data_IF_295807079519
#
_entry.id   IF_295807079519
#
_cell.length_a   1.000
_cell.length_b   1.000
_cell.length_c   1.000
_cell.angle_alpha   90.00
_cell.angle_beta   90.00
_cell.angle_gamma   90.00
#
_symmetry.space_group_name_H-M   'P 1'
#
loop_
_entity.id
_entity.type
_entity.pdbx_description
1 polymer ?
#
# COMPACT_ATOMS: atom_id res chain seq x y z
N UNK A 1 17.45 27.97 -5.42
CA UNK A 1 17.18 27.77 -3.34
C UNK A 1 15.78 27.41 -2.65
N UNK A 2 15.66 26.00 -3.44
CA UNK A 2 14.51 25.18 -3.22
C UNK A 2 14.84 24.69 -1.21
N UNK A 3 13.60 24.77 -0.55
CA UNK A 3 13.82 25.03 0.65
C UNK A 3 13.61 23.76 1.06
N UNK A 4 14.39 22.94 1.60
CA UNK A 4 14.10 21.14 1.66
C UNK A 4 13.28 21.06 3.41
N UNK A 5 12.37 22.20 2.97
CA UNK A 5 11.41 21.27 3.99
C UNK A 5 10.85 20.33 4.11
N UNK A 6 11.95 19.18 5.25
CA UNK A 6 11.29 18.01 5.73
C UNK A 6 10.19 18.75 6.78
N UNK A 7 9.39 18.58 6.15
CA UNK A 7 8.05 18.14 7.43
C UNK A 7 7.91 17.47 8.14
N UNK A 8 9.14 17.62 9.81
CA UNK A 8 9.14 17.01 10.98
C UNK A 8 7.92 16.40 11.11
N UNK A 9 7.29 15.43 10.57
CA UNK A 9 6.04 14.82 11.46
C UNK A 9 6.38 14.45 13.19
N UNK A 10 5.16 14.79 13.85
CA UNK A 10 5.33 14.83 15.36
C UNK A 10 5.47 13.02 15.47
N UNK A 11 6.49 12.90 16.04
CA UNK A 11 6.85 11.02 16.49
C UNK A 11 6.07 10.96 17.89
N UNK A 12 5.14 11.61 18.22
CA UNK A 12 4.77 11.47 19.52
C UNK A 12 3.50 10.65 19.10
N UNK A 13 3.34 9.35 19.90
CA UNK A 13 2.01 8.46 19.22
C UNK A 13 0.54 9.50 19.32
N UNK A 14 -0.64 9.28 18.82
CA UNK A 14 -1.68 10.70 18.65
C UNK A 14 -2.07 10.42 20.07
N UNK A 15 -2.78 11.12 20.67
CA UNK A 15 -3.17 11.49 22.24
C UNK A 15 -5.00 10.80 22.11
N UNK A 16 -5.77 11.18 21.05
CA UNK A 16 -6.65 10.40 20.36
C UNK A 16 -6.25 10.23 18.70
N UNK A 17 -6.93 8.92 18.19
CA UNK A 17 -7.07 8.80 16.56
C UNK A 17 -7.90 9.67 15.90
N UNK A 18 -7.51 10.05 14.83
CA UNK A 18 -8.72 10.47 14.43
C UNK A 18 -10.03 9.63 13.43
N UNK A 19 -10.81 9.20 14.19
CA UNK A 19 -11.75 8.04 14.16
C UNK A 19 -12.72 8.67 12.72
N UNK A 20 -12.63 7.61 11.91
CA UNK A 20 -13.72 8.39 10.62
C UNK A 20 -13.53 7.37 9.63
N UNK A 21 -14.40 7.37 8.44
CA UNK A 21 -13.87 6.88 7.27
C UNK A 21 -14.05 7.75 6.35
N UNK A 22 -12.45 7.04 5.31
CA UNK A 22 -11.42 8.54 4.79
C UNK A 22 -11.26 7.37 3.00
N UNK A 23 -11.51 8.35 2.42
CA UNK A 23 -11.33 7.55 0.84
C UNK A 23 -9.90 7.64 0.56
N UNK A 24 -8.91 6.77 0.06
CA UNK A 24 -7.61 6.96 -0.69
C UNK A 24 -7.88 8.16 -1.94
N UNK A 25 -7.55 9.23 -1.65
CA UNK A 25 -6.82 9.90 -3.11
C UNK A 25 -5.20 9.30 -3.40
N UNK A 26 -6.10 9.25 -5.03
CA UNK A 26 -5.03 8.19 -5.89
C UNK A 26 -3.28 9.51 -6.36
N UNK A 27 -4.41 10.95 -6.17
CA UNK A 27 -3.18 11.86 -6.94
C UNK A 27 -2.21 12.11 -5.34
N UNK A 28 -2.33 11.61 -4.36
CA UNK A 28 -1.75 11.83 -3.32
C UNK A 28 -1.22 10.70 -2.55
N UNK A 29 -1.44 9.32 -3.04
CA UNK A 29 -1.57 8.01 -2.57
C UNK A 29 -1.02 7.32 -3.78
N UNK A 30 0.57 6.70 -3.06
CA UNK A 30 1.65 5.89 -3.97
C UNK A 30 1.04 4.30 -3.49
N UNK A 31 1.32 3.10 -4.68
CA UNK A 31 1.30 2.08 -4.40
C UNK A 31 2.43 1.55 -5.14
N UNK A 32 3.61 2.04 -4.42
CA UNK A 32 5.10 1.03 -5.44
C UNK A 32 5.28 -0.03 -4.77
N UNK A 33 6.11 -1.09 -6.11
CA UNK A 33 6.85 -2.03 -5.75
C UNK A 33 7.77 -2.23 -6.04
N UNK A 34 8.70 -2.86 -5.61
CA UNK A 34 10.22 -3.80 -6.18
C UNK A 34 10.18 -4.89 -6.60
N UNK A 35 10.71 -5.36 -7.35
CA UNK A 35 10.71 -7.04 -7.43
C UNK A 35 12.39 -6.96 -8.14
N UNK A 36 13.09 -8.33 -7.93
CA UNK A 36 14.45 -8.91 -8.08
C UNK A 36 14.39 -10.07 -9.97
N UNK A 37 14.66 -9.22 -10.87
CA UNK A 37 15.05 -9.83 -12.06
C UNK A 37 16.88 -10.30 -11.57
N UNK A 38 16.67 -11.86 -12.02
CA UNK A 38 18.12 -12.28 -11.95
C UNK A 38 18.45 -12.86 -10.80
N UNK A 39 20.04 -12.20 -10.06
CA UNK A 39 20.89 -12.08 -9.27
C UNK A 39 21.49 -10.82 -9.29
N UNK A 40 20.78 -9.62 -10.07
CA UNK A 40 21.84 -8.06 -9.31
C UNK A 40 20.20 -6.96 -9.61
N UNK A 41 19.47 -7.65 -10.66
CA UNK A 41 18.58 -5.90 -11.18
C UNK A 41 17.61 -5.61 -10.12
N UNK A 42 16.76 -4.88 -9.83
CA UNK A 42 15.98 -4.61 -8.89
C UNK A 42 15.39 -3.31 -10.26
N UNK A 43 13.93 -3.74 -10.16
CA UNK A 43 12.84 -3.22 -11.03
C UNK A 43 12.02 -2.36 -10.33
N UNK A 44 11.45 -1.23 -10.21
CA UNK A 44 10.89 -0.66 -9.40
C UNK A 44 9.67 0.16 -10.37
N UNK A 45 8.49 -0.48 -9.98
CA UNK A 45 6.96 0.24 -10.42
C UNK A 45 5.89 0.68 -9.44
N UNK A 46 4.87 0.86 -9.99
CA UNK A 46 3.63 1.53 -8.94
C UNK A 46 2.39 1.08 -10.14
N UNK A 47 1.25 1.47 -9.29
CA UNK A 47 0.10 1.33 -9.86
C UNK A 47 -0.64 2.81 -9.64
N UNK A 48 -1.15 3.08 -10.64
CA UNK A 48 -1.76 4.72 -10.78
C UNK A 48 -3.01 5.08 -10.84
N UNK A 49 -3.53 3.39 -10.67
CA UNK A 49 -5.02 3.28 -10.99
C UNK A 49 -5.88 2.38 -9.90
N UNK A 50 -6.06 2.85 -8.73
CA UNK A 50 -6.42 2.35 -7.44
C UNK A 50 -7.47 3.36 -7.14
N UNK A 51 -8.36 2.81 -6.15
CA UNK A 51 -9.46 2.69 -5.08
C UNK A 51 -9.25 2.46 -3.62
N UNK A 52 -9.56 2.98 -2.65
CA UNK A 52 -9.37 2.64 -0.98
C UNK A 52 -10.07 3.21 0.10
N UNK A 53 -10.66 2.28 1.09
CA UNK A 53 -11.45 2.95 1.73
C UNK A 53 -10.38 2.39 3.24
N UNK A 54 -10.47 3.67 4.29
CA UNK A 54 -9.62 3.23 5.31
C UNK A 54 -10.94 3.83 6.47
N UNK A 55 -11.23 2.95 7.47
CA UNK A 55 -11.90 3.43 8.66
C UNK A 55 -11.43 3.26 9.37
N UNK A 56 -11.18 4.19 10.48
CA UNK A 56 -10.52 4.66 11.76
C UNK A 56 -11.27 4.55 12.72
N UNK A 57 -10.66 3.86 14.04
CA UNK A 57 -11.82 3.67 15.16
C UNK A 57 -11.39 4.92 16.53
N UNK A 58 -12.06 4.91 17.27
CA UNK A 58 -11.63 5.46 18.41
C UNK A 58 -11.00 4.60 19.55
N UNK A 59 -10.95 3.55 19.75
CA UNK A 59 -10.38 2.40 19.90
C UNK A 59 -8.29 2.39 19.30
N UNK A 60 -8.25 3.13 18.66
CA UNK A 60 -6.89 3.34 17.81
C UNK A 60 -6.92 1.62 16.91
N UNK A 61 -5.39 1.56 16.73
CA UNK A 61 -5.18 0.37 15.72
C UNK A 61 -6.13 -0.96 15.93
N UNK A 62 -7.05 -1.37 16.83
CA UNK A 62 -7.37 -2.28 17.04
C UNK A 62 -9.00 -2.21 16.46
N UNK A 63 -9.36 -1.09 15.83
CA UNK A 63 -10.75 -1.21 15.33
C UNK A 63 -10.65 -0.88 13.84
N UNK A 64 -9.05 -0.60 13.23
CA UNK A 64 -8.87 0.34 11.75
C UNK A 64 -9.48 -1.32 11.07
N UNK A 65 -9.78 -0.44 9.85
CA UNK A 65 -10.20 -1.47 8.36
C UNK A 65 -9.74 -0.79 7.36
N UNK A 66 -8.90 -1.71 6.51
CA UNK A 66 -8.54 -1.11 5.77
C UNK A 66 -9.04 -2.05 4.16
N UNK A 67 -9.71 -1.68 2.75
CA UNK A 67 -9.90 -2.12 1.78
C UNK A 67 -8.94 -1.10 0.49
N UNK A 68 -8.47 -1.94 -0.33
CA UNK A 68 -7.86 -1.35 -1.37
C UNK A 68 -8.27 -2.44 -2.54
N UNK A 69 -8.48 -1.90 -3.42
CA UNK A 69 -8.68 -2.15 -5.05
C UNK A 69 -7.91 -1.26 -5.88
N UNK A 70 -6.95 -2.20 -6.33
CA UNK A 70 -6.19 -1.67 -7.76
C UNK A 70 -6.68 -2.43 -9.02
N UNK A 71 -6.15 -1.45 -10.08
CA UNK A 71 -6.51 -2.12 -11.56
C UNK A 71 -4.79 -2.48 -12.04
N UNK A 72 -5.25 -3.73 -12.32
CA UNK A 72 -3.39 -4.74 -12.56
C UNK A 72 -2.73 -3.97 -13.46
N UNK A 73 -3.79 -3.45 -14.88
CA UNK A 73 -3.21 -3.01 -15.73
C UNK A 73 -2.38 -1.32 -15.60
N UNK A 74 -2.65 -1.04 -14.68
CA UNK A 74 -2.70 0.62 -14.24
C UNK A 74 -0.75 0.60 -13.99
N UNK A 75 0.18 -0.52 -13.66
CA UNK A 75 1.80 -0.71 -13.69
C UNK A 75 2.33 0.09 -14.75
N UNK A 76 2.89 0.29 -14.12
CA UNK A 76 4.36 1.74 -14.44
C UNK A 76 5.61 1.34 -13.76
N UNK A 77 6.07 0.95 -15.13
CA UNK A 77 8.06 0.95 -14.96
C UNK A 77 8.53 2.09 -15.22
N UNK A 78 8.13 3.00 -15.98
CA UNK A 78 8.82 3.68 -16.82
C UNK A 78 9.31 2.80 -18.23
N UNK A 79 9.00 1.72 -18.64
CA UNK A 79 9.19 1.29 -19.66
C UNK A 79 8.12 0.19 -20.24
N UNK A 80 8.03 0.96 -21.36
CA UNK A 80 6.47 0.37 -21.92
C UNK A 80 6.57 -1.27 -21.92
N UNK A 81 7.90 -1.85 -22.37
CA UNK A 81 7.90 -3.09 -22.79
C UNK A 81 7.79 -4.27 -21.58
N UNK A 82 8.58 -3.30 -20.44
CA UNK A 82 8.31 -3.86 -18.76
C UNK A 82 7.15 -4.17 -18.67
N UNK A 83 6.30 -2.60 -18.68
CA UNK A 83 4.75 -2.64 -18.25
C UNK A 83 3.63 -3.90 -19.31
N UNK A 84 3.74 -3.80 -20.64
CA UNK A 84 3.32 -4.91 -20.90
C UNK A 84 3.64 -6.27 -20.39
N UNK A 85 4.74 -6.69 -20.01
CA UNK A 85 5.02 -7.79 -20.01
C UNK A 85 4.44 -7.51 -18.39
N UNK A 86 4.50 -7.29 -17.45
CA UNK A 86 4.27 -7.13 -16.12
C UNK A 86 2.55 -7.08 -16.29
N UNK A 87 1.69 -6.53 -17.56
CA UNK A 87 -0.02 -6.38 -17.53
C UNK A 87 -0.20 -7.62 -18.33
N UNK A 88 0.94 -8.42 -18.68
CA UNK A 88 0.47 -9.90 -19.49
C UNK A 88 0.19 -11.18 -19.00
N UNK A 89 -0.32 -12.34 -19.61
CA UNK A 89 -1.02 -13.43 -18.77
C UNK A 89 0.26 -14.00 -18.26
N UNK A 90 1.33 -14.11 -18.35
CA UNK A 90 2.31 -14.61 -17.36
C UNK A 90 2.59 -14.24 -16.06
N UNK A 91 2.18 -12.49 -16.12
CA UNK A 91 2.64 -12.30 -15.03
C UNK A 91 0.87 -11.76 -14.26
N UNK A 92 0.73 -10.87 -14.57
CA UNK A 92 -0.80 -10.27 -13.91
C UNK A 92 -1.78 -10.70 -14.07
N UNK A 93 -1.84 -10.72 -15.49
CA UNK A 93 -3.16 -11.36 -16.26
C UNK A 93 -3.83 -9.93 -16.45
N UNK A 94 -3.96 -9.06 -16.74
CA UNK A 94 -4.64 -8.00 -16.47
C UNK A 94 -5.80 -8.08 -17.04
N UNK A 95 -6.03 -8.54 -18.40
CA UNK A 95 -6.93 -8.90 -18.75
C UNK A 95 -8.16 -10.04 -18.54
N UNK A 96 -7.46 -10.48 -18.07
CA UNK A 96 -8.42 -11.61 -17.01
C UNK A 96 -8.76 -11.44 -15.48
N UNK A 97 -7.84 -11.21 -14.89
CA UNK A 97 -7.82 -10.36 -13.60
C UNK A 97 -7.37 -8.99 -13.83
N UNK A 98 -8.56 -7.78 -13.87
CA UNK A 98 -8.46 -6.60 -14.27
C UNK A 98 -8.08 -6.04 -12.73
N UNK A 99 -7.94 -6.58 -11.54
CA UNK A 99 -8.75 -5.92 -10.42
C UNK A 99 -7.90 -6.71 -9.59
N UNK A 100 -6.57 -6.42 -8.13
CA UNK A 100 -6.36 -7.36 -7.18
C UNK A 100 -6.81 -6.37 -6.42
N UNK A 101 -6.75 -7.40 -5.07
CA UNK A 101 -7.67 -6.44 -3.70
C UNK A 101 -7.19 -6.54 -2.47
N UNK A 102 -6.87 -5.89 -1.71
CA UNK A 102 -6.66 -6.00 -0.37
C UNK A 102 -7.86 -5.87 0.53
N UNK A 103 -8.42 -6.73 1.83
CA UNK A 103 -8.57 -6.56 3.01
C UNK A 103 -8.02 -7.07 4.06
N UNK A 104 -8.28 -5.42 5.37
CA UNK A 104 -7.72 -5.84 6.61
C UNK A 104 -8.57 -7.24 7.17
N UNK A 105 -7.61 -8.15 7.93
CA UNK A 105 -8.47 -8.84 9.08
C UNK A 105 -8.29 -8.49 10.27
N UNK A 106 -7.12 -7.74 10.64
CA UNK A 106 -7.12 -6.90 12.07
C UNK A 106 -5.62 -6.47 11.98
N UNK A 107 -5.25 -5.98 13.37
CA UNK A 107 -4.05 -5.33 13.68
C UNK A 107 -3.35 -5.92 14.56
N UNK A 108 -2.12 -6.08 14.53
CA UNK A 108 -1.40 -6.64 15.80
C UNK A 108 -0.06 -5.54 16.15
N UNK A 109 0.96 -5.89 16.97
CA UNK A 109 2.30 -5.28 17.60
C UNK A 109 1.51 -3.93 17.38
N UNK A 110 0.89 -2.92 17.60
CA UNK A 110 1.10 -1.92 18.31
C UNK A 110 1.56 -1.43 18.97
N UNK A 111 2.88 -0.84 18.54
CA UNK A 111 3.93 0.14 19.29
C UNK A 111 3.58 1.50 18.57
N UNK A 112 3.16 2.60 19.71
CA UNK A 112 2.54 3.97 19.84
C UNK A 112 2.17 4.43 18.19
N UNK A 113 2.85 4.90 16.81
CA UNK A 113 2.16 5.54 15.83
C UNK A 113 2.49 3.87 14.60
N UNK A 114 3.19 2.96 15.45
CA UNK A 114 3.64 1.68 14.14
C UNK A 114 2.38 0.94 14.92
N UNK A 115 2.34 0.03 13.87
CA UNK A 115 1.64 -1.47 14.03
C UNK A 115 1.52 -2.30 12.75
N UNK A 116 1.20 -3.43 13.05
CA UNK A 116 0.78 -4.26 11.85
C UNK A 116 -0.84 -4.59 11.65
N UNK A 117 -1.10 -4.38 9.98
CA UNK A 117 -2.33 -4.30 9.66
C UNK A 117 -2.45 -5.99 9.14
N UNK A 118 -2.73 -6.97 9.34
CA UNK A 118 -2.59 -8.50 8.56
C UNK A 118 -4.19 -8.29 7.59
N UNK A 119 -3.61 -8.76 6.70
CA UNK A 119 -5.49 -9.12 5.75
C UNK A 119 -4.86 -9.71 4.75
N UNK A 120 -5.30 -10.11 3.56
CA UNK A 120 -5.73 -10.65 2.53
C UNK A 120 -5.56 -10.26 1.42
N UNK A 121 -4.87 -10.66 0.75
CA UNK A 121 -4.29 -9.71 -0.56
C UNK A 121 -4.91 -10.85 -1.84
N UNK A 122 -5.74 -10.73 -2.74
CA UNK A 122 -6.44 -11.53 -3.92
C UNK A 122 -5.73 -10.95 -5.01
N UNK A 123 -4.68 -11.46 -5.80
CA UNK A 123 -3.69 -11.69 -6.32
C UNK A 123 -4.11 -12.72 -7.31
N UNK A 124 -4.89 -12.27 -9.02
CA UNK A 124 -5.29 -13.36 -9.94
C UNK A 124 -6.13 -14.28 -9.36
N UNK A 125 -5.96 -15.48 -9.64
CA UNK A 125 -7.40 -16.61 -8.83
C UNK A 125 -6.53 -16.83 -7.33
N UNK A 126 -5.71 -16.90 -6.98
CA UNK A 126 -4.98 -16.59 -5.20
C UNK A 126 -5.22 -15.80 -4.02
N UNK A 127 -5.53 -16.16 -3.48
CA UNK A 127 -5.44 -15.31 -2.03
C UNK A 127 -4.35 -15.40 -0.95
N UNK A 128 -3.66 -14.38 -0.92
CA UNK A 128 -2.23 -14.66 -0.09
C UNK A 128 -2.67 -13.82 1.25
N UNK A 129 -2.48 -14.23 2.79
CA UNK A 129 -2.10 -13.61 3.71
C UNK A 129 -0.48 -12.55 3.88
N UNK A 130 -0.76 -11.40 4.60
CA UNK A 130 0.04 -10.60 4.44
C UNK A 130 -0.02 -9.58 5.74
N UNK A 131 1.26 -8.89 6.07
CA UNK A 131 1.20 -8.44 7.44
C UNK A 131 1.64 -6.73 6.38
N UNK A 132 1.37 -5.81 6.57
CA UNK A 132 1.87 -4.74 6.46
C UNK A 132 1.85 -3.77 7.72
N UNK A 133 3.39 -3.43 7.51
CA UNK A 133 3.78 -2.52 8.18
C UNK A 133 3.22 -1.38 8.44
N UNK A 134 2.92 -0.58 9.04
CA UNK A 134 2.08 0.91 8.57
C UNK A 134 2.92 1.68 9.98
N UNK A 135 3.01 3.00 9.78
CA UNK A 135 3.49 3.88 10.55
C UNK A 135 2.20 5.27 10.11
N UNK A 136 2.02 5.71 11.00
CA UNK A 136 0.93 6.85 11.34
C UNK A 136 1.83 8.27 11.47
N UNK A 137 1.57 8.96 10.45
CA UNK A 137 2.68 10.38 10.01
C UNK A 137 1.62 11.21 10.39
N UNK A 138 0.33 11.40 11.09
CA UNK A 138 -0.07 12.46 11.63
C UNK A 138 -1.27 12.48 10.69
N UNK A 139 -2.38 13.72 11.07
CA UNK A 139 -3.41 14.44 10.47
C UNK A 139 -3.46 15.37 9.99
N UNK A 140 -4.38 15.67 8.60
CA UNK A 140 -4.49 17.29 8.60
C UNK A 140 -5.72 17.68 8.15
N UNK A 141 -5.98 18.86 7.44
CA UNK A 141 -7.16 19.06 7.26
C UNK A 141 -7.61 18.77 5.65
N UNK A 142 -6.36 17.94 4.90
CA UNK A 142 -6.54 16.89 4.07
C UNK A 142 -6.94 15.93 4.56
N UNK A 143 -6.72 15.08 5.31
CA UNK A 143 -6.87 13.92 5.89
C UNK A 143 -5.85 12.99 6.52
N UNK A 144 -5.92 12.35 6.97
CA UNK A 144 -5.08 11.37 7.01
C UNK A 144 -3.29 10.51 6.68
N UNK A 145 -2.16 10.51 7.21
CA UNK A 145 -1.23 10.58 6.87
C UNK A 145 -0.66 9.07 7.28
N UNK A 146 -0.40 7.71 6.33
CA UNK A 146 -0.08 6.28 6.70
C UNK A 146 1.23 6.34 5.91
N UNK A 147 2.36 5.46 6.06
CA UNK A 147 3.32 5.10 5.31
C UNK A 147 3.69 3.27 5.71
N UNK A 148 4.25 2.95 4.96
CA UNK A 148 4.64 1.24 5.57
C UNK A 148 4.91 0.77 3.98
N UNK A 149 4.91 -0.71 4.51
CA UNK A 149 5.25 -1.67 3.26
C UNK A 149 4.63 -3.36 4.14
N UNK A 150 5.04 -4.03 2.93
CA UNK A 150 5.16 -5.59 3.18
C UNK A 150 6.34 -5.76 2.32
N UNK A 151 7.33 -7.37 2.47
CA UNK A 151 8.18 -7.80 2.35
C UNK A 151 7.25 -9.15 1.80
N UNK A 152 6.74 -9.61 0.52
CA UNK A 152 6.52 -10.60 0.49
C UNK A 152 7.33 -12.14 0.51
N UNK A 153 8.02 -13.03 0.90
CA UNK A 153 8.87 -13.82 0.36
C UNK A 153 8.52 -14.55 -0.72
N UNK A 154 9.70 -14.99 -1.84
CA UNK A 154 9.93 -15.26 -3.10
C UNK A 154 8.89 -17.04 -2.67
N UNK A 155 8.10 -16.93 -3.43
CA UNK A 155 6.81 -18.06 -3.91
C UNK A 155 6.01 -17.64 -5.28
N UNK A 156 6.02 -17.41 -6.20
CA UNK A 156 5.58 -17.40 -7.37
C UNK A 156 5.11 -15.84 -7.99
N UNK A 157 4.93 -14.72 -6.98
CA UNK A 157 4.73 -13.31 -7.27
C UNK A 157 6.10 -12.66 -6.66
N UNK A 158 7.22 -12.39 -7.20
CA UNK A 158 8.21 -11.28 -6.66
C UNK A 158 7.20 -9.84 -6.55
N UNK A 159 6.65 -9.56 -5.63
CA UNK A 159 5.93 -8.18 -5.20
C UNK A 159 6.88 -7.34 -3.90
N UNK A 160 7.72 -6.97 -4.06
CA UNK A 160 8.30 -6.07 -2.63
C UNK A 160 7.11 -5.07 -2.44
N UNK A 161 5.96 -5.13 -1.52
CA UNK A 161 5.56 -3.86 -1.99
C UNK A 161 5.58 -2.73 -0.68
N UNK A 162 6.69 -1.38 -1.46
CA UNK A 162 7.95 -0.99 -0.26
C UNK A 162 7.03 0.18 0.06
N UNK A 163 6.14 0.60 -0.61
CA UNK A 163 5.71 2.16 0.16
C UNK A 163 3.98 2.05 -0.22
N UNK A 164 3.50 2.05 1.00
CA UNK A 164 1.48 2.21 0.69
C UNK A 164 1.79 3.65 1.24
N UNK A 165 1.79 5.18 0.74
CA UNK A 165 1.36 6.03 1.15
C UNK A 165 0.36 6.68 0.97
N UNK A 166 -0.67 6.20 2.30
CA UNK A 166 -1.85 6.48 2.04
C UNK A 166 -2.33 7.99 2.58
N UNK A 167 -2.56 8.66 1.79
CA UNK A 167 -3.42 10.16 1.82
C UNK A 167 -4.61 10.33 1.78
N UNK A 168 -5.23 10.67 2.31
CA UNK A 168 -6.85 11.01 2.16
C UNK A 168 -7.19 13.00 1.84
#
# INVERSE_FOLDING_TARGET
MFDDQLVEFPKDPPSHWPAGLYAVDPSRTTIAFTFRYGMVARVRGRFTAFEGLLRLGPAGPAGFEAHLSVQTGSVETGQQAGDALLAGPERLDAVRYPLMSFRSTGTSDADGDQFLLAGLLRIKDRELPLELGLEYCGAGPAGVRFEGGVALGRGSVDLDIAAVRLDA
#
